data_IF_267126326669
#
_entry.id   IF_267126326669
#
_cell.length_a   1.000
_cell.length_b   1.000
_cell.length_c   1.000
_cell.angle_alpha   90.00
_cell.angle_beta   90.00
_cell.angle_gamma   90.00
#
_symmetry.space_group_name_H-M   'P 1'
#
loop_
_entity.id
_entity.type
_entity.pdbx_description
1 polymer ?
#
# COMPACT_ATOMS: atom_id res chain seq x y z
N UNK A 1 11.97 5.47 -36.23
CA UNK A 1 11.45 6.72 -36.27
C UNK A 1 11.99 6.96 -35.01
N UNK A 2 13.12 7.83 -34.64
CA UNK A 2 14.00 7.96 -33.44
C UNK A 2 14.13 9.54 -33.42
N UNK A 3 14.19 10.27 -32.48
CA UNK A 3 14.90 11.38 -32.66
C UNK A 3 15.56 11.51 -31.24
N UNK A 4 16.83 11.85 -31.13
CA UNK A 4 17.65 11.50 -29.92
C UNK A 4 17.80 13.28 -29.45
N UNK A 5 18.13 13.78 -28.15
CA UNK A 5 19.02 14.83 -28.16
C UNK A 5 17.91 15.56 -27.16
N UNK A 6 18.52 16.51 -25.98
CA UNK A 6 19.68 16.83 -26.03
C UNK A 6 19.65 16.61 -24.67
N UNK A 7 20.53 16.33 -23.65
CA UNK A 7 21.23 16.76 -22.23
C UNK A 7 21.56 18.62 -22.05
N UNK A 8 21.00 19.05 -21.40
CA UNK A 8 20.98 20.50 -21.29
C UNK A 8 21.56 20.02 -19.47
N UNK A 9 22.84 19.78 -19.18
CA UNK A 9 23.52 20.13 -17.82
C UNK A 9 23.59 21.62 -17.62
N UNK A 10 22.83 22.56 -17.09
CA UNK A 10 23.83 23.50 -16.29
C UNK A 10 22.85 24.03 -14.81
N UNK A 11 24.27 23.47 -13.76
CA UNK A 11 24.41 24.25 -12.76
C UNK A 11 23.20 24.96 -11.67
N UNK A 12 23.05 24.14 -10.47
CA UNK A 12 22.57 24.56 -9.02
C UNK A 12 22.98 25.92 -9.36
N UNK A 13 21.77 26.98 -8.68
CA UNK A 13 21.66 27.59 -7.65
C UNK A 13 20.37 28.43 -7.77
N UNK A 14 19.87 28.21 -6.52
CA UNK A 14 18.51 29.12 -5.90
C UNK A 14 17.18 29.20 -6.94
N UNK A 15 15.79 28.64 -6.42
CA UNK A 15 14.93 28.85 -5.38
C UNK A 15 14.32 29.75 -5.38
N UNK A 16 13.60 30.18 -6.34
CA UNK A 16 12.26 30.85 -5.78
C UNK A 16 11.08 31.28 -6.55
N UNK A 17 9.85 31.07 -6.69
CA UNK A 17 9.23 31.26 -7.92
C UNK A 17 9.09 30.83 -9.45
N UNK A 18 8.44 29.46 -9.01
CA UNK A 18 7.50 29.60 -10.43
C UNK A 18 6.31 28.55 -10.06
N UNK A 19 5.17 29.21 -9.82
CA UNK A 19 4.11 28.31 -9.29
C UNK A 19 2.95 28.48 -10.39
N UNK A 20 3.21 28.88 -11.48
CA UNK A 20 2.58 28.99 -13.34
C UNK A 20 2.49 27.75 -14.20
N UNK A 21 3.48 26.80 -13.96
CA UNK A 21 3.73 26.02 -15.20
C UNK A 21 3.13 24.32 -15.11
N UNK A 22 2.39 24.16 -13.92
CA UNK A 22 1.72 22.37 -13.87
C UNK A 22 0.31 23.11 -14.35
N UNK A 23 0.11 23.84 -14.45
CA UNK A 23 -1.97 23.94 -15.11
C UNK A 23 -2.21 22.47 -16.40
N UNK A 24 -1.66 22.36 -17.19
CA UNK A 24 -1.87 21.21 -18.26
C UNK A 24 -2.14 20.13 -18.10
N UNK A 25 -2.33 19.57 -17.31
CA UNK A 25 -2.45 18.02 -16.98
C UNK A 25 -3.14 18.25 -15.60
N UNK A 26 -4.29 17.57 -15.85
CA UNK A 26 -4.73 16.86 -14.65
C UNK A 26 -3.77 16.10 -13.97
N UNK A 27 -3.49 15.73 -12.76
CA UNK A 27 -3.15 14.95 -12.05
C UNK A 27 -3.51 13.54 -12.47
N UNK A 28 -2.15 12.60 -12.87
CA UNK A 28 -2.71 11.73 -12.86
C UNK A 28 -3.39 11.05 -11.54
N UNK A 29 -4.10 9.90 -12.28
CA UNK A 29 -5.07 9.40 -10.67
C UNK A 29 -3.99 7.98 -10.45
N UNK A 30 -4.10 8.84 -8.82
CA UNK A 30 -2.71 8.29 -8.05
C UNK A 30 -3.58 7.12 -7.92
N UNK A 31 -2.72 5.86 -8.38
CA UNK A 31 -3.52 4.31 -8.17
C UNK A 31 -3.53 4.14 -7.08
N UNK A 32 -4.80 3.93 -6.02
CA UNK A 32 -5.47 3.92 -5.34
C UNK A 32 -4.96 2.28 -4.43
N UNK A 33 -4.04 1.63 -4.02
CA UNK A 33 -4.15 0.52 -3.25
C UNK A 33 -5.49 -0.27 -2.99
N UNK A 34 -5.57 -1.45 -3.72
CA UNK A 34 -6.65 -2.36 -3.31
C UNK A 34 -6.15 -3.63 -3.14
N UNK A 35 -6.65 -4.84 -1.91
CA UNK A 35 -6.71 -5.72 -1.62
C UNK A 35 -7.68 -6.70 -3.06
N UNK A 36 -6.82 -7.69 -3.49
CA UNK A 36 -8.07 -8.54 -4.17
C UNK A 36 -7.99 -10.16 -3.38
N UNK A 37 -6.64 -10.84 -3.07
CA UNK A 37 -7.10 -12.13 -2.48
C UNK A 37 -6.10 -11.84 -0.74
N UNK A 38 -6.33 -12.78 -0.24
CA UNK A 38 -5.07 -12.90 0.97
C UNK A 38 -5.14 -14.89 1.32
N UNK A 39 -3.71 -15.00 1.45
CA UNK A 39 -3.34 -16.25 1.50
C UNK A 39 -2.61 -16.38 2.42
N UNK A 40 -2.56 -17.11 4.02
CA UNK A 40 -3.66 -17.88 3.88
C UNK A 40 -4.43 -16.92 4.53
N UNK A 41 -5.59 -17.10 4.42
CA UNK A 41 -6.88 -16.15 4.66
C UNK A 41 -7.46 -16.41 6.06
N UNK A 42 -6.87 -17.72 7.20
CA UNK A 42 -7.36 -17.75 8.17
C UNK A 42 -5.52 -18.40 8.98
N UNK A 43 -5.82 -18.02 10.30
CA UNK A 43 -4.50 -18.57 11.17
C UNK A 43 -4.78 -18.26 12.60
N UNK A 44 -3.68 -18.55 13.38
CA UNK A 44 -4.23 -18.64 15.19
C UNK A 44 -4.49 -17.85 15.37
N UNK A 45 -5.22 -17.43 16.33
CA UNK A 45 -5.41 -16.46 17.27
C UNK A 45 -4.08 -15.77 18.46
N UNK A 46 -3.01 -16.56 18.36
CA UNK A 46 -2.02 -16.31 18.34
C UNK A 46 -0.94 -15.15 18.13
N UNK A 47 -0.89 -15.31 16.83
CA UNK A 47 -0.40 -14.01 16.12
C UNK A 47 0.83 -15.31 15.38
N UNK A 48 1.96 -14.17 14.12
CA UNK A 48 3.21 -14.82 14.11
C UNK A 48 2.55 -15.31 12.84
N UNK A 49 1.86 -15.79 12.16
CA UNK A 49 1.53 -16.41 10.83
C UNK A 49 1.57 -15.73 10.18
N UNK A 50 2.34 -15.55 8.74
CA UNK A 50 2.94 -15.24 7.66
C UNK A 50 1.89 -14.77 6.57
N UNK A 51 1.26 -14.03 6.02
CA UNK A 51 0.33 -14.09 5.28
C UNK A 51 1.10 -12.76 4.27
N UNK A 52 0.17 -13.47 2.98
CA UNK A 52 0.91 -12.49 1.91
C UNK A 52 -1.08 -12.17 1.56
N UNK A 53 -0.69 -10.65 1.20
CA UNK A 53 -2.00 -10.08 0.64
C UNK A 53 -1.56 -9.61 -0.72
N UNK A 54 -2.42 -9.93 -1.59
CA UNK A 54 -2.29 -9.91 -3.31
C UNK A 54 -3.29 -8.86 -3.56
N UNK A 55 -3.14 -8.07 -4.62
CA UNK A 55 -3.90 -6.70 -4.94
C UNK A 55 -3.17 -6.04 -6.40
N UNK A 56 -3.37 -4.61 -5.73
CA UNK A 56 -2.89 -3.79 -6.84
C UNK A 56 -2.23 -2.41 -5.79
N UNK A 57 -1.06 -2.01 -6.56
CA UNK A 57 -0.60 -0.27 -6.47
C UNK A 57 -0.15 -0.74 -5.17
N UNK A 58 0.73 -1.22 -4.61
CA UNK A 58 1.70 -1.59 -3.31
C UNK A 58 2.81 -0.63 -3.79
N UNK A 59 3.10 -0.64 -2.32
CA UNK A 59 4.23 0.35 -2.52
C UNK A 59 5.22 0.43 -1.04
N UNK A 60 6.24 0.90 -0.89
CA UNK A 60 7.07 0.41 0.51
C UNK A 60 6.30 1.53 1.54
N UNK A 61 6.47 1.00 2.21
CA UNK A 61 5.69 1.80 3.90
C UNK A 61 4.24 1.63 4.04
N UNK A 62 3.79 0.56 2.58
CA UNK A 62 2.14 0.54 3.12
C UNK A 62 2.26 -0.35 4.35
N UNK A 63 0.78 0.23 5.52
CA UNK A 63 0.67 -0.81 6.33
C UNK A 63 -0.45 -1.07 5.90
N UNK A 64 -0.56 -2.73 6.87
CA UNK A 64 -1.97 -3.52 6.69
C UNK A 64 -2.76 -3.46 8.22
N UNK A 65 -4.15 -3.06 8.25
CA UNK A 65 -4.81 -2.89 9.43
C UNK A 65 -5.73 -4.25 9.40
N UNK A 66 -5.41 -5.25 10.54
CA UNK A 66 -6.52 -6.32 10.74
C UNK A 66 -7.37 -5.73 11.77
N UNK A 67 -8.52 -5.67 11.69
CA UNK A 67 -9.73 -5.11 11.98
C UNK A 67 -9.47 -3.58 12.67
N UNK A 68 -8.59 -3.24 13.67
CA UNK A 68 -8.12 -2.13 14.79
C UNK A 68 -6.78 -2.50 14.50
N UNK A 69 -5.96 -3.19 14.42
CA UNK A 69 -4.56 -3.79 15.03
C UNK A 69 -3.69 -3.57 13.42
N UNK A 70 -2.96 -2.43 13.74
CA UNK A 70 -1.85 -2.24 12.46
C UNK A 70 -0.55 -2.83 12.81
N UNK A 71 -0.34 -3.26 11.45
CA UNK A 71 0.72 -4.26 11.45
C UNK A 71 2.22 -3.38 10.16
N UNK A 72 2.82 -3.62 10.13
CA UNK A 72 4.00 -3.36 9.08
C UNK A 72 3.87 -4.48 7.97
N UNK A 73 4.06 -4.20 6.50
CA UNK A 73 4.28 -4.98 5.68
C UNK A 73 5.29 -4.77 4.42
N UNK A 74 5.82 -5.80 4.49
CA UNK A 74 6.96 -5.69 3.49
C UNK A 74 6.69 -6.03 1.81
N UNK A 75 6.88 -5.28 1.39
CA UNK A 75 6.54 -5.16 -0.49
C UNK A 75 7.64 -5.99 -1.01
N UNK A 76 6.32 -7.05 -1.48
CA UNK A 76 7.23 -8.21 -2.40
C UNK A 76 7.61 -7.44 -3.85
N UNK A 77 6.23 -7.28 -4.25
CA UNK A 77 5.81 -6.57 -5.18
C UNK A 77 5.15 -5.71 -5.00
N UNK A 78 4.73 -4.71 -6.33
CA UNK A 78 3.13 -3.32 -6.74
C UNK A 78 2.19 -4.51 -6.68
N UNK A 79 2.27 -5.89 -6.39
CA UNK A 79 0.95 -6.49 -6.35
C UNK A 79 0.75 -7.39 -5.10
N UNK A 80 1.99 -7.77 -4.63
CA UNK A 80 2.33 -8.70 -3.29
C UNK A 80 2.86 -8.13 -2.01
N UNK A 81 1.99 -7.82 -0.72
CA UNK A 81 2.90 -7.57 0.64
C UNK A 81 2.93 -8.81 1.39
N UNK A 82 4.12 -9.34 1.94
CA UNK A 82 4.07 -9.87 3.28
C UNK A 82 3.78 -9.35 4.34
N UNK A 83 2.89 -9.76 5.09
CA UNK A 83 2.68 -9.41 7.13
C UNK A 83 2.99 -11.13 7.85
N UNK A 84 2.76 -10.06 9.20
CA UNK A 84 2.74 -10.98 10.48
C UNK A 84 1.51 -10.61 11.01
N UNK A 85 0.37 -11.67 11.10
CA UNK A 85 -0.64 -11.59 12.24
C UNK A 85 -0.45 -11.20 13.53
N UNK A 86 -1.04 -10.24 13.85
CA UNK A 86 -0.55 -9.81 15.11
C UNK A 86 -1.77 -10.81 15.67
N UNK A 87 -1.16 -11.17 17.44
CA UNK A 87 -2.11 -11.51 18.78
C UNK A 87 -3.49 -10.96 18.23
N UNK A 88 -4.58 -12.02 18.38
CA UNK A 88 -5.87 -11.56 18.98
C UNK A 88 -6.85 -12.55 19.94
N UNK A 89 -7.08 -12.01 21.20
CA UNK A 89 -7.48 -12.97 22.59
C UNK A 89 -8.87 -13.73 21.09
N UNK A 90 -9.59 -12.77 20.74
CA UNK A 90 -11.03 -13.20 20.41
C UNK A 90 -10.96 -14.07 18.95
N UNK A 91 -11.79 -15.15 19.03
CA UNK A 91 -11.34 -15.97 17.37
C UNK A 91 -12.51 -14.81 16.78
N UNK A 92 -12.79 -15.68 15.10
CA UNK A 92 -13.63 -14.63 14.12
C UNK A 92 -13.07 -14.09 12.89
N UNK A 93 -13.89 -13.93 12.71
CA UNK A 93 -13.47 -12.91 11.22
C UNK A 93 -13.15 -11.73 11.45
N UNK A 94 -12.09 -11.09 10.79
CA UNK A 94 -11.55 -10.07 11.07
C UNK A 94 -11.64 -8.92 9.42
N UNK A 95 -11.58 -8.07 9.19
CA UNK A 95 -11.69 -7.08 8.47
C UNK A 95 -10.34 -6.92 8.35
N UNK A 96 -9.68 -6.65 6.55
CA UNK A 96 -8.34 -6.14 6.38
C UNK A 96 -8.17 -5.27 5.85
N UNK A 97 -7.55 -4.36 6.02
CA UNK A 97 -7.65 -2.98 5.32
C UNK A 97 -6.12 -2.78 4.92
N UNK A 98 -5.65 -1.25 4.23
CA UNK A 98 -4.81 -0.83 4.28
C UNK A 98 -4.24 0.30 5.03
N UNK A 99 -3.08 1.29 5.35
CA UNK A 99 -3.04 2.63 5.71
C UNK A 99 -1.76 2.80 4.98
N UNK A 100 -1.62 4.05 5.38
CA UNK A 100 -0.17 4.71 4.96
C UNK A 100 -0.67 6.47 5.72
N UNK A 101 0.19 6.94 5.84
CA UNK A 101 0.55 8.18 6.78
C UNK A 101 -1.14 8.19 7.09
N UNK A 102 -1.41 7.52 7.85
CA UNK A 102 -3.22 7.99 8.46
C UNK A 102 -4.38 7.59 7.32
N UNK A 103 -3.89 8.09 6.12
CA UNK A 103 -4.74 7.53 5.16
C UNK A 103 -5.35 6.23 4.59
N UNK A 104 -6.10 5.87 5.32
CA UNK A 104 -7.18 4.21 5.32
C UNK A 104 -7.53 4.09 3.88
N UNK A 105 -7.06 2.63 3.27
CA UNK A 105 -8.01 2.52 2.24
C UNK A 105 -8.31 1.07 2.31
N UNK A 106 -9.44 0.44 1.07
CA UNK A 106 -9.86 -0.48 0.95
C UNK A 106 -11.16 -0.61 2.16
N UNK A 107 -11.36 0.50 2.73
CA UNK A 107 -12.58 0.01 3.33
C UNK A 107 -13.94 0.16 2.87
N UNK A 108 -14.36 0.19 1.51
CA UNK A 108 -15.61 -0.37 1.19
C UNK A 108 -15.26 -1.95 0.33
N UNK A 109 -14.09 -1.88 0.10
CA UNK A 109 -13.90 -3.61 -0.19
C UNK A 109 -12.69 -4.24 0.32
N UNK A 110 -12.94 -4.42 2.23
CA UNK A 110 -12.11 -4.83 2.78
C UNK A 110 -11.79 -6.23 2.81
N UNK A 111 -10.42 -6.79 2.83
CA UNK A 111 -10.00 -8.41 2.61
C UNK A 111 -10.36 -8.77 4.24
N UNK A 112 -10.52 -10.31 4.04
CA UNK A 112 -10.82 -11.14 5.23
C UNK A 112 -10.22 -11.81 5.92
N UNK A 113 -9.81 -12.22 7.00
CA UNK A 113 -9.31 -13.00 7.36
C UNK A 113 -9.55 -13.73 8.69
N UNK A 114 -9.92 -15.21 9.12
CA UNK A 114 -10.36 -15.37 9.75
C UNK A 114 -9.52 -15.95 11.19
N UNK A 115 -9.50 -15.32 12.43
CA UNK A 115 -8.58 -16.10 13.40
C UNK A 115 -9.64 -17.27 13.99
N UNK A 116 -8.64 -18.23 14.03
CA UNK A 116 -8.97 -19.56 14.95
C UNK A 116 -8.52 -20.02 16.48
#
# INVERSE_FOLDING_TARGET
SSPVASLVLTDSSQLTSDSQHLGLYPPLPVATPCIKAISPSEGWTSGGSTVIIIGDNFFDGLQVVFGTMLVWSELITSHAIRVQTPPRHIPGVVEVTLSYKSKQFCKGAPGRFVYV
#
